data_IF_455743775342
#
_entry.id   IF_455743775342
#
_cell.length_a   1.000
_cell.length_b   1.000
_cell.length_c   1.000
_cell.angle_alpha   90.00
_cell.angle_beta   90.00
_cell.angle_gamma   90.00
#
_symmetry.space_group_name_H-M   'P 1'
#
loop_
_entity.id
_entity.type
_entity.pdbx_description
1 polymer ?
#
# COMPACT_ATOMS: atom_id res chain seq x y z
N UNK A 1 3.75 14.36 13.45
CA UNK A 1 5.10 14.33 13.50
C UNK A 1 4.94 12.65 14.39
N UNK A 2 3.47 12.53 14.90
CA UNK A 2 3.41 10.95 15.90
C UNK A 2 2.89 10.31 15.20
N UNK A 3 2.76 10.37 13.66
CA UNK A 3 1.93 8.94 13.10
C UNK A 3 2.72 8.29 12.52
N UNK A 4 3.92 8.89 12.47
CA UNK A 4 5.27 8.16 11.09
C UNK A 4 5.53 6.93 12.23
N UNK A 5 5.10 6.36 13.15
CA UNK A 5 6.07 5.51 13.81
C UNK A 5 6.20 3.73 12.77
N UNK A 6 7.42 3.88 11.80
CA UNK A 6 7.69 2.96 11.55
C UNK A 6 8.69 2.40 11.88
N UNK A 7 8.74 1.13 12.44
CA UNK A 7 9.52 0.56 13.22
C UNK A 7 10.45 -0.21 11.84
N UNK A 8 11.32 -0.19 11.98
CA UNK A 8 12.48 -0.66 11.13
C UNK A 8 13.74 -1.30 11.23
N UNK A 9 13.59 -3.06 11.02
CA UNK A 9 14.99 -3.80 11.37
C UNK A 9 15.32 -4.67 10.76
N UNK A 10 16.47 -4.86 10.47
CA UNK A 10 17.26 -5.46 9.91
C UNK A 10 17.38 -6.79 10.90
N UNK A 11 17.10 -7.98 10.60
CA UNK A 11 17.04 -9.01 11.88
C UNK A 11 18.38 -10.22 11.53
N UNK A 12 19.84 -10.23 11.49
CA UNK A 12 20.44 -11.31 11.11
C UNK A 12 20.03 -12.04 11.69
N UNK A 13 21.16 -13.20 11.19
CA UNK A 13 20.75 -15.03 11.65
C UNK A 13 19.30 -15.24 12.48
N UNK A 14 18.35 -15.23 12.07
CA UNK A 14 17.00 -15.24 12.39
C UNK A 14 17.03 -16.94 13.61
N UNK A 15 16.83 -16.42 14.43
CA UNK A 15 16.27 -17.70 15.60
C UNK A 15 15.45 -19.17 15.04
N UNK A 16 15.94 -19.76 14.95
CA UNK A 16 15.04 -20.98 14.63
C UNK A 16 13.61 -21.10 14.56
N UNK A 17 13.34 -21.18 16.29
CA UNK A 17 11.75 -20.71 16.81
C UNK A 17 11.00 -19.95 16.40
N UNK A 18 11.85 -18.53 15.98
CA UNK A 18 11.14 -17.52 15.65
C UNK A 18 10.81 -17.74 13.64
N UNK A 19 11.54 -18.52 12.95
CA UNK A 19 11.71 -18.97 11.69
C UNK A 19 10.57 -19.89 11.70
N UNK A 20 10.77 -20.82 12.12
CA UNK A 20 9.74 -21.75 12.16
C UNK A 20 8.27 -21.06 12.49
N UNK A 21 8.05 -20.30 13.36
CA UNK A 21 6.98 -19.71 13.89
C UNK A 21 6.37 -18.99 12.66
N UNK A 22 7.43 -18.14 11.91
CA UNK A 22 6.77 -17.33 10.70
C UNK A 22 6.54 -18.38 9.33
N UNK A 23 7.12 -18.97 9.45
CA UNK A 23 7.74 -20.43 8.22
C UNK A 23 8.44 -19.78 6.81
N UNK A 24 9.40 -18.83 7.40
CA UNK A 24 10.51 -18.38 6.29
C UNK A 24 11.33 -19.64 6.14
N UNK A 25 11.70 -19.89 4.95
CA UNK A 25 12.33 -20.34 4.00
C UNK A 25 13.77 -20.41 4.62
N UNK A 26 14.17 -21.52 4.87
CA UNK A 26 15.72 -21.55 5.19
C UNK A 26 16.80 -21.10 4.16
N UNK A 27 16.79 -20.97 3.11
CA UNK A 27 17.20 -20.04 2.55
C UNK A 27 17.60 -18.37 2.77
N UNK A 28 17.07 -18.21 3.21
CA UNK A 28 17.12 -16.46 3.65
C UNK A 28 17.70 -16.39 5.84
N UNK A 29 18.67 -16.00 5.25
CA UNK A 29 19.34 -16.03 6.72
C UNK A 29 19.04 -14.27 7.16
N UNK A 30 18.21 -13.71 6.75
CA UNK A 30 18.35 -12.39 7.43
C UNK A 30 17.10 -11.61 6.70
N UNK A 31 16.16 -10.45 7.50
CA UNK A 31 14.73 -10.01 6.97
C UNK A 31 14.94 -8.58 7.36
N UNK A 32 14.69 -7.96 6.21
CA UNK A 32 14.52 -6.66 6.53
C UNK A 32 12.28 -6.88 6.90
N UNK A 33 12.33 -5.93 8.13
CA UNK A 33 11.40 -5.85 8.46
C UNK A 33 10.33 -4.30 8.45
N UNK A 34 9.10 -4.05 7.67
CA UNK A 34 8.63 -2.81 7.69
C UNK A 34 7.42 -3.31 8.02
N UNK A 35 6.86 -1.77 9.06
CA UNK A 35 5.69 -1.58 9.50
C UNK A 35 5.22 -0.52 9.77
N UNK A 36 3.64 0.03 9.61
CA UNK A 36 3.42 1.40 10.05
C UNK A 36 1.58 1.11 10.47
N UNK A 37 1.33 2.69 10.49
CA UNK A 37 -0.21 2.46 10.71
C UNK A 37 -0.79 3.17 9.65
N UNK A 38 -0.30 3.54 8.69
CA UNK A 38 -0.61 4.45 7.29
C UNK A 38 -0.86 4.03 6.60
N UNK A 39 -1.88 2.81 6.29
CA UNK A 39 -2.60 1.94 5.11
C UNK A 39 -1.45 1.21 4.47
N UNK A 40 -1.87 0.98 3.19
CA UNK A 40 -0.99 -0.09 2.60
C UNK A 40 -0.50 -0.15 1.35
N UNK A 41 -0.73 1.18 0.85
CA UNK A 41 -0.17 1.17 -0.96
C UNK A 41 1.32 2.11 -0.74
N UNK A 42 1.43 3.20 0.22
CA UNK A 42 2.65 3.84 0.35
C UNK A 42 3.65 2.64 0.34
N UNK A 43 3.79 1.90 1.44
CA UNK A 43 4.42 0.63 1.59
C UNK A 43 5.02 -0.57 0.66
N UNK A 44 3.46 -1.13 0.15
CA UNK A 44 3.58 -1.63 -0.74
C UNK A 44 4.68 -1.24 -2.04
N UNK A 45 4.42 -0.16 -2.22
CA UNK A 45 4.69 0.43 -3.87
C UNK A 45 5.89 0.85 -3.76
N UNK A 46 6.52 1.25 -2.29
CA UNK A 46 8.10 2.03 -1.98
C UNK A 46 8.79 0.38 -1.97
N UNK A 47 7.97 -1.19 -1.52
CA UNK A 47 8.81 -1.96 -1.06
C UNK A 47 8.88 -2.79 -2.42
N UNK A 48 8.20 -2.94 -3.49
CA UNK A 48 8.15 -3.31 -5.05
C UNK A 48 8.97 -2.39 -5.38
N UNK A 49 9.83 -1.52 -5.28
CA UNK A 49 10.70 -1.00 -5.82
C UNK A 49 12.17 -0.84 -5.33
N UNK A 50 12.32 -1.43 -3.80
CA UNK A 50 12.80 -1.85 -3.31
C UNK A 50 13.51 -3.40 -3.58
N UNK A 51 12.51 -4.32 -4.09
CA UNK A 51 13.06 -5.67 -4.04
C UNK A 51 12.96 -5.75 -5.32
N UNK A 52 12.90 -4.66 -6.72
CA UNK A 52 13.43 -4.44 -7.75
C UNK A 52 14.88 -3.98 -7.86
N UNK A 53 15.55 -3.06 -7.09
CA UNK A 53 16.74 -3.24 -7.08
C UNK A 53 17.84 -3.55 -5.77
N UNK A 54 17.10 -4.64 -5.20
CA UNK A 54 17.79 -5.04 -4.00
C UNK A 54 17.62 -6.77 -4.36
N UNK A 55 18.03 -7.47 -3.45
CA UNK A 55 18.34 -9.06 -4.07
C UNK A 55 17.33 -9.76 -2.66
N UNK A 56 16.10 -9.15 -2.94
CA UNK A 56 15.44 -9.51 -1.66
C UNK A 56 13.74 -10.39 -2.05
N UNK A 57 13.70 -10.72 -1.73
CA UNK A 57 11.91 -12.00 -1.47
C UNK A 57 10.86 -10.96 -0.47
N UNK A 58 9.49 -11.03 -1.18
CA UNK A 58 8.39 -10.57 -0.06
C UNK A 58 7.95 -12.05 0.73
N UNK A 59 8.17 -11.97 2.08
CA UNK A 59 7.54 -13.33 3.00
C UNK A 59 6.34 -12.79 3.56
N UNK A 60 6.05 -12.06 3.92
CA UNK A 60 5.03 -11.53 4.43
C UNK A 60 4.62 -10.38 3.83
N UNK A 61 2.95 -10.06 3.84
CA UNK A 61 2.69 -9.30 3.79
C UNK A 61 1.13 -9.22 4.20
N UNK A 62 0.91 -8.54 5.23
CA UNK A 62 0.00 -8.55 6.24
C UNK A 62 -0.70 -6.88 6.75
N UNK A 63 -2.02 -6.76 6.20
CA UNK A 63 -2.97 -5.37 7.01
C UNK A 63 -3.35 -5.74 7.88
N UNK A 64 -2.88 -5.80 9.23
CA UNK A 64 -3.15 -5.98 10.48
C UNK A 64 -4.66 -4.39 11.01
N UNK A 65 -5.63 -4.82 11.55
CA UNK A 65 -6.33 -3.92 11.95
C UNK A 65 -5.54 -2.89 13.18
N UNK A 66 -5.91 -1.86 13.25
CA UNK A 66 -4.95 -0.72 13.47
C UNK A 66 -6.43 0.09 13.87
N UNK A 67 -7.00 0.23 15.28
CA UNK A 67 -8.27 1.04 15.59
C UNK A 67 -7.79 2.85 15.46
N UNK A 68 -6.39 3.06 15.88
CA UNK A 68 -5.86 4.53 16.01
C UNK A 68 -4.81 4.81 14.40
N UNK A 69 -5.24 3.92 13.42
CA UNK A 69 -4.71 4.57 12.45
C UNK A 69 -6.00 5.25 11.53
N UNK A 70 -5.27 6.27 10.63
CA UNK A 70 -5.99 6.79 9.47
C UNK A 70 -7.02 6.05 8.65
N UNK A 71 -6.79 5.08 7.92
CA UNK A 71 -6.79 4.25 7.26
C UNK A 71 -7.20 2.86 7.70
N UNK A 72 -7.53 2.97 8.58
CA UNK A 72 -8.04 1.43 9.73
C UNK A 72 -7.62 0.51 9.76
N UNK A 73 -6.12 -0.04 9.39
CA UNK A 73 -5.27 -0.72 9.27
C UNK A 73 -3.94 0.01 9.49
N UNK A 74 -2.89 -0.83 9.76
CA UNK A 74 -1.59 -1.01 9.46
C UNK A 74 -1.07 -2.11 8.64
N UNK A 75 0.22 -1.96 8.40
CA UNK A 75 1.17 -3.15 8.04
C UNK A 75 2.30 -4.05 8.36
N UNK A 76 2.38 -5.35 8.16
CA UNK A 76 3.55 -5.87 7.93
C UNK A 76 4.03 -6.36 7.00
N UNK A 77 5.01 -6.50 6.52
CA UNK A 77 5.74 -6.38 5.66
C UNK A 77 7.02 -6.94 6.01
N UNK A 78 7.35 -8.63 5.80
CA UNK A 78 8.95 -9.01 6.01
C UNK A 78 9.54 -9.78 4.60
N UNK A 79 10.40 -8.78 4.11
CA UNK A 79 11.36 -9.12 2.98
C UNK A 79 12.24 -10.22 3.80
N UNK A 80 12.63 -11.27 2.77
CA UNK A 80 13.94 -12.62 2.89
C UNK A 80 14.96 -11.86 2.51
N UNK A 81 16.17 -11.95 2.93
CA UNK A 81 17.48 -11.65 2.18
C UNK A 81 18.27 -12.83 2.31
N UNK A 82 19.18 -12.95 1.46
CA UNK A 82 20.57 -13.92 1.52
C UNK A 82 21.65 -13.39 2.46
N UNK A 83 21.47 -12.61 2.45
CA UNK A 83 22.22 -11.71 3.48
C UNK A 83 22.08 -10.38 3.96
N UNK A 84 22.36 -9.52 5.44
CA UNK A 84 22.18 -8.72 5.87
C UNK A 84 22.66 -7.50 5.30
N UNK A 85 23.05 -6.88 3.86
CA UNK A 85 23.35 -5.97 3.67
C UNK A 85 22.24 -5.57 2.51
N UNK A 86 21.61 -7.05 1.85
CA UNK A 86 20.73 -6.62 1.27
C UNK A 86 19.29 -6.34 1.77
N UNK A 87 19.29 -7.11 2.88
CA UNK A 87 17.95 -6.93 3.72
C UNK A 87 17.93 -5.21 4.57
N UNK A 88 18.91 -5.15 4.95
CA UNK A 88 19.56 -3.53 5.29
C UNK A 88 18.76 -2.24 4.15
N UNK A 89 19.49 -2.81 2.86
CA UNK A 89 19.33 -2.15 1.66
C UNK A 89 18.27 -2.02 0.86
N UNK A 90 17.51 -3.05 1.64
CA UNK A 90 15.92 -2.63 0.75
C UNK A 90 14.98 -2.11 1.78
N UNK A 91 15.11 -2.12 3.04
CA UNK A 91 14.60 -1.31 3.77
C UNK A 91 14.89 0.04 3.30
N UNK A 92 16.14 0.50 3.56
CA UNK A 92 16.52 1.71 3.37
C UNK A 92 16.04 2.26 1.78
N UNK A 93 15.97 1.61 0.90
CA UNK A 93 15.65 2.09 -0.27
C UNK A 93 13.65 2.28 -0.07
N UNK A 94 13.23 1.03 0.44
CA UNK A 94 11.70 1.48 0.39
C UNK A 94 11.57 2.87 1.50
N UNK A 95 12.45 3.43 2.42
CA UNK A 95 12.37 4.40 3.41
C UNK A 95 12.25 5.69 2.87
N UNK A 96 13.77 5.79 1.81
CA UNK A 96 13.17 6.83 0.72
C UNK A 96 12.23 7.61 -0.25
N UNK A 97 11.55 6.22 -0.07
CA UNK A 97 10.23 6.77 -1.28
C UNK A 97 8.89 6.45 -0.44
N UNK A 98 8.99 6.01 0.93
CA UNK A 98 7.48 6.38 1.51
C UNK A 98 6.80 7.35 1.62
N UNK A 99 7.91 8.76 1.70
CA UNK A 99 7.51 9.93 1.96
C UNK A 99 6.63 10.44 0.88
N UNK A 100 7.67 10.30 -0.02
CA UNK A 100 6.69 10.42 -1.41
C UNK A 100 5.96 9.99 -2.15
N UNK A 101 5.59 8.28 -1.85
CA UNK A 101 4.14 7.68 -1.69
C UNK A 101 2.87 7.95 -1.07
N UNK A 102 3.17 8.57 0.39
CA UNK A 102 2.61 9.05 1.35
C UNK A 102 1.70 10.19 0.79
N UNK A 103 2.43 11.18 0.18
CA UNK A 103 1.69 11.85 -0.33
C UNK A 103 0.18 11.76 -0.70
N UNK A 104 0.07 10.66 -1.68
CA UNK A 104 -1.26 9.92 -2.41
C UNK A 104 -2.24 9.36 -1.55
N UNK A 105 -1.80 9.37 -0.42
CA UNK A 105 -2.70 8.92 0.73
C UNK A 105 -3.64 9.84 1.17
N UNK A 106 -5.12 10.29 0.86
CA UNK A 106 -5.69 11.24 1.30
C UNK A 106 -6.97 10.83 2.97
N UNK A 107 -7.21 11.72 3.21
CA UNK A 107 -8.17 11.59 4.79
C UNK A 107 -8.85 13.10 4.86
N UNK A 108 -9.73 12.85 5.63
CA UNK A 108 -10.82 13.62 6.13
C UNK A 108 -11.33 13.18 7.39
N UNK A 109 -12.45 13.44 7.60
CA UNK A 109 -12.96 12.83 9.13
C UNK A 109 -14.12 12.53 9.11
N UNK A 110 -14.49 11.54 7.70
CA UNK A 110 -15.56 10.51 7.39
C UNK A 110 -14.56 9.64 6.45
N UNK A 111 -13.53 9.90 6.22
CA UNK A 111 -13.38 8.57 4.99
C UNK A 111 -11.78 8.91 4.71
N UNK A 112 -11.27 8.12 3.84
CA UNK A 112 -9.50 8.14 3.46
C UNK A 112 -9.92 7.65 1.72
N UNK A 113 -8.65 8.19 1.07
CA UNK A 113 -8.72 7.11 -0.22
C UNK A 113 -7.22 6.78 -0.16
N UNK A 114 -6.83 5.91 -1.53
CA UNK A 114 -5.08 5.68 -1.68
C UNK A 114 -5.01 5.39 -2.94
N UNK A 115 -4.64 6.64 -3.72
CA UNK A 115 -4.82 6.45 -5.23
C UNK A 115 -3.16 6.14 -6.06
N UNK A 116 -2.24 5.50 -6.65
CA UNK A 116 -1.61 5.11 -6.42
C UNK A 116 -0.80 4.48 -7.82
N UNK A 117 -0.08 4.95 -8.48
CA UNK A 117 0.03 4.29 -9.76
C UNK A 117 2.19 4.14 -10.54
N UNK A 118 2.10 2.82 -10.97
CA UNK A 118 3.52 2.57 -11.37
C UNK A 118 3.76 2.31 -13.10
N UNK A 119 4.69 2.74 -13.28
CA UNK A 119 4.70 2.61 -15.00
C UNK A 119 5.32 0.96 -14.94
N UNK A 120 5.50 0.65 -13.95
CA UNK A 120 6.14 -0.84 -13.77
C UNK A 120 5.99 -1.70 -12.82
N UNK A 121 5.12 -2.54 -12.89
CA UNK A 121 4.98 -3.11 -11.64
C UNK A 121 6.00 -4.45 -11.48
N UNK A 122 7.19 -4.44 -10.06
CA UNK A 122 7.49 -5.65 -9.56
C UNK A 122 7.28 -6.62 -8.82
N UNK A 123 8.01 -8.00 -8.71
CA UNK A 123 7.40 -8.78 -8.00
C UNK A 123 6.29 -8.57 -6.52
N UNK A 124 6.38 -7.65 -6.01
CA UNK A 124 6.31 -7.07 -4.69
C UNK A 124 4.29 -7.25 -4.98
N UNK A 125 4.48 -5.95 -6.27
CA UNK A 125 2.70 -5.80 -6.33
C UNK A 125 2.15 -7.05 -7.41
N UNK A 126 3.25 -7.45 -7.78
CA UNK A 126 2.76 -8.95 -8.49
C UNK A 126 2.24 -9.84 -7.70
N UNK A 127 3.03 -10.55 -6.63
CA UNK A 127 1.98 -11.13 -5.47
C UNK A 127 1.47 -10.78 -4.79
N UNK A 128 1.33 -9.41 -4.66
CA UNK A 128 -0.10 -9.16 -3.63
C UNK A 128 -1.26 -8.78 -4.13
N UNK A 129 -1.39 -8.06 -5.59
CA UNK A 129 -2.40 -7.43 -6.27
C UNK A 129 -2.69 -7.99 -7.75
N UNK A 130 -2.17 -8.89 -7.47
CA UNK A 130 -2.04 -9.86 -9.18
C UNK A 130 -1.29 -9.15 -10.35
N UNK A 131 -0.96 -7.65 -9.96
CA UNK A 131 -0.10 -6.61 -11.02
C UNK A 131 0.29 -7.14 -11.80
N UNK A 132 0.37 -7.49 -13.59
CA UNK A 132 1.19 -7.97 -14.50
C UNK A 132 2.25 -7.24 -14.43
N UNK A 133 3.44 -8.21 -14.45
CA UNK A 133 4.92 -7.94 -14.45
C UNK A 133 5.52 -6.83 -15.03
N UNK A 134 6.10 -5.95 -15.16
CA UNK A 134 6.23 -5.16 -16.20
C UNK A 134 5.39 -3.99 -16.69
N UNK A 135 4.46 -4.33 -16.05
CA UNK A 135 2.85 -3.14 -16.75
C UNK A 135 2.81 -2.41 -15.51
N UNK A 136 2.16 -1.31 -16.35
CA UNK A 136 1.63 0.08 -15.66
C UNK A 136 0.54 -0.91 -14.65
N UNK A 137 0.21 -0.37 -12.99
CA UNK A 137 -0.30 -0.40 -12.60
C UNK A 137 -0.87 0.48 -11.87
N UNK A 138 -2.45 0.74 -11.75
CA UNK A 138 -2.97 1.33 -10.70
C UNK A 138 -3.52 0.60 -9.68
N UNK A 139 -3.51 1.40 -8.17
CA UNK A 139 -4.15 1.09 -7.55
C UNK A 139 -5.15 2.47 -6.62
N UNK A 140 -6.72 1.88 -6.37
CA UNK A 140 -7.97 2.88 -6.40
C UNK A 140 -7.76 1.71 -4.79
N UNK A 141 -8.20 3.14 -4.06
CA UNK A 141 -9.08 2.11 -2.49
C UNK A 141 -9.52 3.61 -1.92
N UNK A 142 -10.50 3.62 -1.32
CA UNK A 142 -11.27 4.12 -0.53
C UNK A 142 -12.01 3.41 0.86
N UNK A 143 -12.06 4.19 1.61
CA UNK A 143 -13.25 3.90 2.61
C UNK A 143 -14.29 5.43 3.16
N UNK A 144 -15.63 5.39 2.79
CA UNK A 144 -16.12 4.14 3.49
C UNK A 144 -15.93 3.38 1.83
N UNK A 145 -16.19 2.14 1.90
CA UNK A 145 -16.51 0.62 0.78
C UNK A 145 -16.46 1.18 -0.48
N UNK A 146 -18.33 1.82 -0.27
CA UNK A 146 -18.82 1.94 -1.76
C UNK A 146 -18.40 3.19 -2.69
N UNK A 147 -17.35 4.03 -2.00
CA UNK A 147 -16.74 5.14 -2.98
C UNK A 147 -16.02 4.39 -3.68
N UNK A 148 -14.92 3.50 -2.94
CA UNK A 148 -14.38 3.22 -3.82
C UNK A 148 -14.81 2.58 -5.38
N UNK A 149 -16.22 1.40 -4.81
CA UNK A 149 -16.66 0.37 -6.16
C UNK A 149 -16.97 2.08 -6.98
N UNK A 150 -17.54 3.07 -6.82
CA UNK A 150 -17.86 3.77 -7.89
C UNK A 150 -17.22 4.80 -8.30
N UNK A 151 -15.75 4.66 -7.61
CA UNK A 151 -14.73 5.86 -8.16
C UNK A 151 -14.10 4.89 -9.40
N UNK A 152 -13.98 3.72 -8.73
CA UNK A 152 -13.35 2.62 -10.07
C UNK A 152 -14.40 2.41 -11.10
N UNK A 153 -15.73 2.12 -11.19
CA UNK A 153 -16.79 2.03 -12.29
C UNK A 153 -16.30 3.29 -13.25
N UNK A 154 -16.35 4.89 -12.54
CA UNK A 154 -16.13 5.49 -13.41
C UNK A 154 -15.30 5.54 -13.90
N UNK A 155 -13.88 5.20 -13.34
CA UNK A 155 -12.52 5.50 -13.81
C UNK A 155 -12.70 4.07 -15.02
N UNK A 156 -13.06 2.89 -15.07
CA UNK A 156 -12.97 1.90 -16.17
C UNK A 156 -13.64 2.15 -17.54
N UNK A 157 -14.50 2.84 -16.98
CA UNK A 157 -15.85 3.30 -18.24
C UNK A 157 -15.17 4.54 -18.70
N UNK A 158 -14.35 5.48 -17.99
CA UNK A 158 -13.39 6.75 -18.78
C UNK A 158 -12.10 6.17 -19.50
N UNK A 159 -11.45 5.26 -19.00
CA UNK A 159 -10.16 4.70 -19.74
C UNK A 159 -10.12 3.53 -19.81
N UNK A 160 -8.90 3.29 -20.83
CA UNK A 160 -9.36 1.70 -21.65
C UNK A 160 -8.30 0.79 -20.68
N UNK A 161 -8.48 0.40 -19.26
CA UNK A 161 -7.87 -0.59 -18.31
C UNK A 161 -8.48 -1.70 -18.16
N UNK A 162 -7.64 -2.87 -17.69
CA UNK A 162 -8.48 -3.93 -16.93
C UNK A 162 -8.43 -4.09 -15.34
N UNK A 163 -9.27 -4.30 -14.90
CA UNK A 163 -9.81 -4.46 -13.17
C UNK A 163 -8.73 -6.00 -12.92
N UNK A 164 -7.77 -6.06 -12.57
CA UNK A 164 -6.55 -7.58 -12.53
C UNK A 164 -6.80 -7.94 -10.57
N UNK A 165 -7.26 -6.74 -9.77
CA UNK A 165 -7.17 -6.98 -8.30
C UNK A 165 -8.70 -6.48 -7.86
N UNK A 166 -9.30 -7.33 -6.78
CA UNK A 166 -10.45 -7.14 -5.99
C UNK A 166 -10.19 -7.23 -4.22
N UNK A 167 -10.21 -6.65 -3.58
CA UNK A 167 -10.41 -6.85 -2.19
C UNK A 167 -11.09 -6.25 -1.50
N UNK A 168 -11.73 -7.06 -0.47
CA UNK A 168 -12.75 -6.05 0.59
C UNK A 168 -12.65 -6.30 1.76
N UNK A 169 -13.23 -5.87 3.09
CA UNK A 169 -13.06 -6.46 4.55
C UNK A 169 -13.34 -7.41 4.33
N UNK A 170 -14.63 -8.94 3.97
CA UNK A 170 -14.22 -9.81 3.83
C UNK A 170 -13.82 -10.92 2.81
N UNK A 171 -13.23 -10.20 1.94
CA UNK A 171 -11.95 -10.66 0.88
C UNK A 171 -10.37 -10.16 0.71
N UNK A 172 -9.65 -10.65 1.57
CA UNK A 172 -8.56 -10.43 1.21
C UNK A 172 -7.80 -8.97 1.90
N UNK A 173 -8.44 -8.97 2.48
CA UNK A 173 -8.50 -7.11 3.61
C UNK A 173 -8.47 -7.91 5.11
N UNK A 174 -8.14 -6.54 6.11
CA UNK A 174 -8.36 -6.80 7.38
C UNK A 174 -9.76 -6.28 7.48
N UNK A 175 -9.99 -6.08 8.77
CA UNK A 175 -11.59 -5.62 9.29
C UNK A 175 -11.91 -4.38 9.47
N UNK A 176 -11.36 -3.86 8.07
CA UNK A 176 -11.56 -2.26 7.72
C UNK A 176 -12.59 -2.26 6.74
N UNK A 177 -13.44 -0.82 7.11
CA UNK A 177 -14.74 -0.80 5.95
C UNK A 177 -13.82 -0.06 4.62
N UNK A 178 -12.90 -0.72 3.94
CA UNK A 178 -12.78 0.18 2.29
C UNK A 178 -12.85 -1.04 1.35
N UNK A 179 -12.69 -0.59 -0.01
CA UNK A 179 -12.39 -1.39 -0.91
C UNK A 179 -10.80 -1.07 -1.82
N UNK A 180 -10.67 -2.13 -1.90
CA UNK A 180 -9.37 -1.61 -3.35
C UNK A 180 -9.44 -2.57 -4.37
N UNK A 181 -8.94 -1.82 -5.37
CA UNK A 181 -9.44 -2.28 -6.88
C UNK A 181 -7.99 -2.11 -7.64
N UNK A 182 -7.44 -3.23 -7.75
CA UNK A 182 -6.23 -2.79 -8.98
C UNK A 182 -6.50 -2.94 -10.29
N UNK A 183 -6.13 -1.97 -11.14
CA UNK A 183 -6.21 -1.86 -12.87
C UNK A 183 -5.25 -1.85 -13.15
N UNK A 184 -4.73 -2.43 -14.36
CA UNK A 184 -3.60 -2.62 -15.07
C UNK A 184 -3.82 -2.42 -16.81
N UNK A 185 -2.79 -1.65 -17.61
CA UNK A 185 -3.04 -1.31 -18.98
C UNK A 185 -2.06 -0.47 -19.54
N UNK A 186 -2.04 0.44 -20.93
CA UNK A 186 -1.00 1.37 -20.98
C UNK A 186 -0.81 2.15 -19.38
N UNK A 187 0.43 2.47 -19.53
CA UNK A 187 0.59 3.59 -18.11
C UNK A 187 -0.40 4.87 -18.39
N UNK A 188 -0.57 5.37 -19.61
CA UNK A 188 -1.33 6.72 -19.56
C UNK A 188 -2.66 6.44 -18.92
N UNK A 189 -3.00 5.48 -19.94
CA UNK A 189 -4.22 4.91 -19.51
C UNK A 189 -4.69 4.48 -17.80
N UNK A 190 -4.09 4.16 -17.54
CA UNK A 190 -3.83 3.46 -15.80
C UNK A 190 -3.20 4.92 -15.06
N UNK A 191 -2.65 6.25 -15.06
CA UNK A 191 -2.63 7.50 -14.58
C UNK A 191 -4.22 7.83 -14.68
N UNK A 192 -4.28 7.60 -15.86
CA UNK A 192 -5.71 8.53 -15.80
C UNK A 192 -7.18 8.07 -14.99
N UNK A 193 -6.76 6.61 -15.35
CA UNK A 193 -8.21 6.21 -14.50
C UNK A 193 -7.99 6.26 -12.90
N UNK A 194 -6.63 6.07 -12.61
CA UNK A 194 -6.50 6.48 -11.27
C UNK A 194 -6.81 7.86 -11.18
N UNK A 195 -6.25 9.18 -11.57
CA UNK A 195 -6.50 10.35 -11.65
C UNK A 195 -8.34 10.65 -11.03
N UNK A 196 -8.92 10.09 -12.55
CA UNK A 196 -10.02 10.10 -12.33
C UNK A 196 -10.97 9.55 -11.13
N UNK A 197 -10.42 8.56 -10.82
CA UNK A 197 -10.88 7.71 -9.41
C UNK A 197 -10.99 8.69 -8.55
N UNK A 198 -9.42 9.30 -8.36
CA UNK A 198 -8.92 10.27 -7.72
C UNK A 198 -10.60 11.24 -7.20
N UNK A 199 -10.92 11.93 -8.51
CA UNK A 199 -11.56 13.14 -9.01
C UNK A 199 -12.95 12.68 -8.18
N UNK A 200 -13.70 11.43 -8.31
CA UNK A 200 -14.37 11.13 -7.97
C UNK A 200 -14.95 10.92 -6.34
N UNK A 201 -13.68 9.89 -5.80
CA UNK A 201 -14.01 9.52 -4.74
C UNK A 201 -14.00 10.97 -3.43
N UNK A 202 -13.15 11.59 -4.32
CA UNK A 202 -12.96 12.96 -3.15
C UNK A 202 -14.06 13.54 -3.25
N UNK A 203 -14.91 13.91 -4.30
CA UNK A 203 -16.08 14.39 -4.72
C UNK A 203 -17.18 13.72 -3.62
N UNK A 204 -17.11 12.67 -3.50
CA UNK A 204 -17.84 11.26 -2.68
C UNK A 204 -17.76 11.78 -1.41
N UNK A 205 -16.65 11.60 -0.66
CA UNK A 205 -16.19 11.98 0.55
C UNK A 205 -16.40 13.39 0.90
N UNK A 206 -16.10 14.46 0.27
CA UNK A 206 -16.58 15.75 0.15
C UNK A 206 -17.73 16.26 0.93
N UNK A 207 -18.51 15.41 0.07
CA UNK A 207 -20.29 15.45 0.68
C UNK A 207 -20.38 15.09 2.18
N UNK A 208 -19.89 14.42 2.70
CA UNK A 208 -20.08 13.89 4.39
C UNK A 208 -18.70 15.36 5.17
N UNK A 209 -18.23 15.45 4.50
CA UNK A 209 -17.09 15.95 5.67
C UNK A 209 -16.19 17.12 4.27
N UNK A 210 -15.16 17.71 5.31
CA UNK A 210 -14.12 18.09 4.48
C UNK A 210 -13.61 17.99 3.21
N UNK A 211 -12.70 18.90 2.17
CA UNK A 211 -12.20 17.98 1.78
C UNK A 211 -11.31 17.13 1.37
N UNK A 212 -10.89 16.09 1.38
CA UNK A 212 -9.78 15.50 1.56
C UNK A 212 -8.11 15.53 1.74
N UNK A 213 -7.76 15.72 2.62
CA UNK A 213 -6.04 16.46 2.22
C UNK A 213 -5.29 15.04 2.61
N UNK A 214 -3.70 15.39 1.72
CA UNK A 214 -3.15 14.53 1.78
C UNK A 214 -2.15 13.91 3.43
N UNK A 215 -2.52 12.80 3.90
CA UNK A 215 -1.47 12.99 5.08
C UNK A 215 -0.70 13.22 6.01
N UNK A 216 0.76 13.76 4.92
CA UNK A 216 1.39 14.84 4.87
C UNK A 216 1.24 16.19 5.49
N UNK A 217 -0.22 16.73 4.74
CA UNK A 217 -0.37 18.09 5.54
C UNK A 217 -1.49 18.31 6.01
N UNK A 218 -2.01 16.90 6.63
CA UNK A 218 -2.66 16.74 7.62
C UNK A 218 -2.82 17.02 8.92
N UNK A 219 -3.14 18.03 9.37
CA UNK A 219 -2.82 18.66 10.65
C UNK A 219 -3.82 18.53 11.46
N UNK A 220 -4.15 18.02 12.55
CA UNK A 220 -5.48 17.55 13.34
C UNK A 220 -5.45 18.94 13.90
N UNK A 221 -6.45 18.73 13.76
CA UNK A 221 -7.10 20.06 14.97
C UNK A 221 -6.92 19.65 16.20
N UNK A 222 -6.11 20.08 16.93
CA UNK A 222 -5.93 19.70 18.50
C UNK A 222 -7.28 20.04 19.75
N UNK A 223 -8.15 20.32 18.70
CA UNK A 223 -9.54 20.51 19.85
C UNK A 223 -10.83 19.05 19.63
N UNK A 224 -10.05 18.67 18.82
CA UNK A 224 -11.31 17.64 18.25
C UNK A 224 -10.56 16.00 19.29
#
# INVERSE_FOLDING_TARGET
RRQRQMCIRDSPNIDPEVRTLLKIPEQYSSLGILTSRTGAAAQAFSVDEAAKACNVELLIFELPRDTEGYSGHGNLIVLGAYDVSDARRAVEVALTLIDEKAERIYINEVGHMEMHVTANAGPVLHQIFDAPLGKAFGFICAGPAGIAIVAADTAVKSSPVDIVWYGTPSINLSHTNEVIIGVSGDYGAVKKAVDIAYEKASALIEVFGQKPASILHFTQNPDL
#
